data_IF_986117312671
#
_entry.id   IF_986117312671
#
_cell.length_a   1.000
_cell.length_b   1.000
_cell.length_c   1.000
_cell.angle_alpha   90.00
_cell.angle_beta   90.00
_cell.angle_gamma   90.00
#
_symmetry.space_group_name_H-M   'P 1'
#
loop_
_entity.id
_entity.type
_entity.pdbx_description
1 polymer ?
#
# COMPACT_ATOMS: atom_id res chain seq x y z
N UNK A 1 10.66 -11.16 1.57
CA UNK A 1 11.72 -11.37 2.37
C UNK A 1 13.32 -11.16 1.50
N UNK A 2 13.32 -11.14 -0.23
CA UNK A 2 14.34 -11.23 -0.88
C UNK A 2 14.98 -10.12 -0.92
N UNK A 3 14.56 -8.55 -0.69
CA UNK A 3 15.02 -7.60 -0.70
C UNK A 3 15.70 -7.24 0.92
N UNK A 4 15.23 -7.64 1.63
CA UNK A 4 16.31 -7.51 2.78
C UNK A 4 17.46 -8.51 2.75
N UNK A 5 17.48 -9.84 2.07
CA UNK A 5 19.06 -10.63 1.71
C UNK A 5 19.59 -9.68 1.13
N UNK A 6 18.99 -9.06 -0.05
CA UNK A 6 19.85 -8.22 -0.92
C UNK A 6 21.07 -6.83 0.03
N UNK A 7 19.92 -6.31 0.52
CA UNK A 7 20.38 -5.48 1.37
C UNK A 7 21.27 -6.01 2.23
N UNK A 8 21.51 -6.88 2.98
CA UNK A 8 22.47 -7.54 4.08
C UNK A 8 24.30 -8.41 3.07
N UNK A 9 23.26 -8.54 2.09
CA UNK A 9 24.39 -9.03 1.08
C UNK A 9 25.44 -8.24 0.05
N UNK A 10 24.88 -6.79 -0.31
CA UNK A 10 25.07 -6.46 -0.77
C UNK A 10 25.20 -4.94 -0.48
N UNK A 11 24.12 -5.01 0.36
CA UNK A 11 24.12 -3.45 1.05
C UNK A 11 25.08 -2.17 1.76
N UNK A 12 25.53 -1.07 1.84
CA UNK A 12 26.62 -0.28 2.19
C UNK A 12 26.39 0.18 3.68
N UNK A 13 27.28 0.05 4.66
CA UNK A 13 26.59 0.83 6.37
C UNK A 13 26.32 2.27 5.58
N UNK A 14 25.39 2.78 6.32
CA UNK A 14 25.04 4.22 6.45
C UNK A 14 24.01 4.57 5.29
N UNK A 15 24.05 3.39 4.23
CA UNK A 15 23.09 3.63 3.07
C UNK A 15 21.23 3.00 3.86
N UNK A 16 20.50 3.70 3.41
CA UNK A 16 19.05 3.30 2.39
C UNK A 16 18.68 2.70 1.89
N UNK A 17 17.88 2.15 1.84
CA UNK A 17 17.58 0.97 0.45
C UNK A 17 15.80 1.41 0.92
N UNK A 18 14.98 1.81 -0.21
CA UNK A 18 13.28 1.22 -0.50
C UNK A 18 13.40 0.26 -1.12
N UNK A 19 12.66 -0.90 -0.30
CA UNK A 19 12.31 -2.24 -1.12
C UNK A 19 10.69 -2.07 -0.92
N UNK A 20 10.56 -1.49 -1.76
CA UNK A 20 8.91 -1.56 -2.60
C UNK A 20 8.68 -1.68 -4.07
N UNK A 21 7.96 -2.16 -4.37
CA UNK A 21 7.49 -2.16 -6.00
C UNK A 21 7.43 -1.40 -6.82
N UNK A 22 6.48 -1.16 -7.90
CA UNK A 22 6.49 -0.09 -8.46
C UNK A 22 5.62 1.24 -8.06
N UNK A 23 5.98 2.70 -8.11
CA UNK A 23 4.95 3.84 -7.48
C UNK A 23 3.33 3.57 -7.81
N UNK A 24 2.23 3.78 -7.02
CA UNK A 24 1.39 3.43 -7.96
C UNK A 24 0.28 4.23 -6.86
N UNK A 25 -0.99 5.02 -7.38
CA UNK A 25 -1.85 5.35 -6.63
C UNK A 25 -2.53 4.13 -5.54
N UNK A 26 -3.70 4.58 -4.63
CA UNK A 26 -4.77 3.75 -4.72
C UNK A 26 -5.63 3.74 -5.48
N UNK A 27 -6.02 4.51 -6.14
CA UNK A 27 -6.99 4.37 -7.46
C UNK A 27 -6.17 3.91 -8.44
N UNK A 28 -5.44 3.17 -9.00
CA UNK A 28 -4.71 3.08 -9.61
C UNK A 28 -4.81 1.22 -9.45
N UNK A 29 -4.32 1.05 -8.03
CA UNK A 29 -4.81 -0.16 -7.79
C UNK A 29 -5.78 -0.88 -8.29
N UNK A 30 -6.81 -0.01 -7.67
CA UNK A 30 -8.10 -0.22 -7.70
C UNK A 30 -8.47 -0.54 -9.15
N UNK A 31 -8.54 0.22 -9.61
CA UNK A 31 -8.61 -0.28 -11.52
C UNK A 31 -7.75 -1.21 -12.12
N UNK A 32 -6.53 -1.46 -11.24
CA UNK A 32 -6.40 -3.10 -11.95
C UNK A 32 -6.56 -4.26 -11.10
N UNK A 33 -7.35 -3.97 -9.69
CA UNK A 33 -8.00 -4.94 -9.11
C UNK A 33 -9.26 -5.65 -9.70
N UNK A 34 -10.36 -4.09 -10.69
CA UNK A 34 -11.10 -4.51 -11.24
C UNK A 34 -11.17 -5.28 -12.45
N UNK A 35 -9.96 -5.28 -13.40
CA UNK A 35 -9.62 -5.77 -14.13
C UNK A 35 -9.63 -7.70 -14.55
N UNK A 36 -9.36 -7.98 -13.03
CA UNK A 36 -8.88 -9.44 -12.24
C UNK A 36 -10.04 -9.90 -11.80
N UNK A 37 -10.68 -8.90 -11.07
CA UNK A 37 -12.15 -9.19 -10.15
C UNK A 37 -13.15 -9.29 -10.60
N UNK A 38 -13.66 -8.51 -11.95
CA UNK A 38 -14.63 -7.88 -12.26
C UNK A 38 -15.59 -7.08 -10.94
N UNK A 39 -14.91 -6.73 -10.57
CA UNK A 39 -15.94 -6.14 -8.77
C UNK A 39 -15.41 -4.47 -9.64
N UNK A 40 -16.43 -3.57 -9.24
CA UNK A 40 -16.01 -2.19 -10.03
C UNK A 40 -15.41 -1.47 -8.55
N UNK A 41 -14.47 -0.59 -8.91
CA UNK A 41 -14.04 0.11 -7.92
C UNK A 41 -15.06 1.08 -7.01
N UNK A 42 -15.31 1.49 -5.85
CA UNK A 42 -15.89 2.29 -5.26
C UNK A 42 -15.96 4.13 -6.13
N UNK A 43 -17.36 4.38 -6.66
CA UNK A 43 -17.56 4.98 -7.48
C UNK A 43 -16.65 6.84 -6.87
N UNK A 44 -17.13 6.93 -5.31
CA UNK A 44 -17.12 7.95 -4.73
C UNK A 44 -15.88 7.88 -3.65
N UNK A 45 -14.82 9.13 -3.82
CA UNK A 45 -13.73 9.16 -3.34
C UNK A 45 -14.27 9.90 -2.20
N UNK A 46 -13.85 9.62 -0.75
CA UNK A 46 -13.63 10.87 0.27
C UNK A 46 -12.76 11.38 -0.31
N UNK A 47 -13.03 12.81 0.51
CA UNK A 47 -11.73 14.01 -0.06
C UNK A 47 -10.93 13.68 1.69
N UNK A 48 -9.99 13.95 0.75
CA UNK A 48 -8.64 13.66 2.14
C UNK A 48 -8.88 14.79 3.31
N UNK A 49 -9.66 15.85 3.46
CA UNK A 49 -10.12 16.37 4.88
C UNK A 49 -10.70 15.87 5.35
N UNK A 50 -11.80 14.59 4.80
CA UNK A 50 -12.89 14.45 5.35
C UNK A 50 -12.06 12.91 6.17
N UNK A 51 -11.54 12.10 5.35
CA UNK A 51 -10.84 10.98 5.87
C UNK A 51 -9.74 11.36 7.27
N UNK A 52 -9.09 12.87 7.33
CA UNK A 52 -8.43 13.25 7.91
C UNK A 52 -9.13 13.82 9.18
N UNK A 53 -10.27 13.95 9.27
CA UNK A 53 -11.27 14.46 10.32
C UNK A 53 -11.74 13.15 11.15
N UNK A 54 -12.36 12.61 9.58
CA UNK A 54 -13.05 11.03 10.45
C UNK A 54 -11.51 10.07 11.47
N UNK A 55 -10.68 10.14 10.62
CA UNK A 55 -9.49 9.60 11.47
C UNK A 55 -8.85 10.15 12.85
N UNK A 56 -9.11 11.85 13.02
CA UNK A 56 -8.93 12.38 14.43
C UNK A 56 -10.27 11.84 15.30
N UNK A 57 -11.42 12.03 14.74
CA UNK A 57 -12.40 11.30 15.92
C UNK A 57 -12.29 10.08 16.18
N UNK A 58 -11.95 8.89 15.50
CA UNK A 58 -11.69 7.33 15.54
C UNK A 58 -10.80 7.54 16.44
N UNK A 59 -9.34 8.44 16.24
CA UNK A 59 -8.41 8.37 17.26
C UNK A 59 -8.94 8.29 18.96
N UNK A 60 -10.09 9.16 19.14
CA UNK A 60 -10.28 9.16 20.75
C UNK A 60 -11.49 8.31 20.46
N UNK A 61 -12.49 7.76 20.36
CA UNK A 61 -13.40 6.99 20.43
C UNK A 61 -12.61 5.36 20.28
N UNK A 62 -11.35 5.18 19.34
CA UNK A 62 -10.22 3.83 19.72
C UNK A 62 -10.03 3.73 20.91
N UNK A 63 -9.82 4.93 21.51
CA UNK A 63 -9.38 4.20 22.94
C UNK A 63 -9.97 3.84 23.78
N UNK A 64 -11.60 4.05 23.43
CA UNK A 64 -12.73 3.33 24.42
C UNK A 64 -13.68 2.34 24.05
N UNK A 65 -13.40 2.15 22.48
CA UNK A 65 -14.20 0.95 21.84
C UNK A 65 -13.10 0.05 20.78
N UNK A 66 -13.27 -0.96 20.44
CA UNK A 66 -12.71 -1.50 19.85
C UNK A 66 -13.44 -1.30 18.33
N UNK A 67 -12.57 -0.48 17.19
CA UNK A 67 -12.88 0.01 15.82
C UNK A 67 -12.60 -1.46 14.51
N UNK A 68 -13.34 -1.58 14.05
CA UNK A 68 -13.04 -2.50 12.91
C UNK A 68 -11.97 -1.70 12.28
N UNK A 69 -11.27 -2.79 11.30
CA UNK A 69 -10.10 -1.82 10.55
C UNK A 69 -9.74 -1.45 9.79
N UNK A 70 -11.14 -1.34 8.82
CA UNK A 70 -11.08 -0.03 8.11
C UNK A 70 -11.44 1.09 8.44
N UNK A 71 -11.86 1.49 10.04
CA UNK A 71 -12.29 2.27 10.44
C UNK A 71 -11.17 2.93 11.24
N UNK A 72 -9.93 1.98 11.55
CA UNK A 72 -8.77 2.12 12.18
C UNK A 72 -8.38 3.66 11.58
N UNK A 73 -7.77 4.18 12.88
CA UNK A 73 -7.29 5.58 12.24
C UNK A 73 -5.95 6.12 11.64
N UNK A 74 -5.12 4.60 11.51
CA UNK A 74 -4.19 4.83 10.77
C UNK A 74 -4.80 4.77 9.25
N UNK A 75 -5.62 3.69 9.09
CA UNK A 75 -5.80 3.29 7.57
C UNK A 75 -6.51 4.39 7.59
N UNK A 76 -7.46 5.16 7.45
CA UNK A 76 -7.90 6.16 7.36
C UNK A 76 -6.86 7.52 7.01
N UNK A 77 -5.96 8.01 8.07
CA UNK A 77 -5.00 8.26 7.60
C UNK A 77 -3.92 7.99 6.04
N UNK A 78 -3.67 6.55 6.10
CA UNK A 78 -2.99 5.92 4.87
C UNK A 78 -4.17 5.86 3.94
N UNK A 79 -5.56 6.38 3.64
CA UNK A 79 -6.04 6.37 2.85
C UNK A 79 -6.36 7.97 2.44
N UNK A 80 -6.22 9.09 3.06
CA UNK A 80 -6.10 9.96 3.00
C UNK A 80 -5.46 11.35 1.83
N UNK A 81 -5.37 10.63 0.62
CA UNK A 81 -4.22 11.09 -0.12
C UNK A 81 -2.59 10.98 -0.13
N UNK A 82 -2.32 10.16 0.44
CA UNK A 82 -1.15 9.46 0.83
C UNK A 82 -0.87 8.67 -0.92
N UNK A 83 0.07 9.12 -1.20
CA UNK A 83 0.78 8.68 -2.58
C UNK A 83 1.82 7.67 -2.14
N UNK A 84 2.00 6.69 -2.09
CA UNK A 84 3.21 5.93 -2.22
C UNK A 84 4.47 6.40 -3.14
N UNK A 85 4.89 7.66 -2.88
CA UNK A 85 6.15 7.28 -4.27
C UNK A 85 7.44 7.13 -3.75
N UNK A 86 7.40 5.82 -2.84
CA UNK A 86 8.75 5.54 -2.33
C UNK A 86 9.50 4.85 -3.81
N UNK A 87 10.58 5.42 -4.34
CA UNK A 87 11.06 5.19 -5.55
C UNK A 87 12.61 4.11 -5.37
N UNK A 88 12.61 3.10 -5.55
CA UNK A 88 13.18 1.75 -5.75
C UNK A 88 14.61 2.14 -6.57
N UNK A 89 14.37 2.58 -7.34
CA UNK A 89 15.68 2.96 -8.06
C UNK A 89 17.10 2.72 -7.73
N UNK A 90 17.70 2.95 -6.59
CA UNK A 90 18.45 2.65 -5.49
C UNK A 90 18.48 1.43 -5.46
N UNK A 91 17.47 0.97 -5.12
CA UNK A 91 17.57 -0.61 -4.33
C UNK A 91 17.98 -1.78 -5.96
N UNK A 92 16.99 -1.06 -6.75
CA UNK A 92 17.23 -2.25 -8.31
C UNK A 92 18.80 -1.62 -8.67
N UNK A 93 19.27 -0.48 -9.07
CA UNK A 93 20.78 -0.14 -8.82
C UNK A 93 21.94 -0.64 -8.20
N UNK A 94 21.84 -0.87 -7.01
CA UNK A 94 23.05 -0.96 -5.85
C UNK A 94 22.63 -2.33 -5.32
N UNK A 95 21.71 -2.86 -5.02
CA UNK A 95 21.34 -4.62 -4.30
C UNK A 95 20.98 -5.47 -6.00
N UNK A 96 20.65 -4.90 -7.09
CA UNK A 96 19.98 -5.82 -8.17
C UNK A 96 18.09 -6.16 -7.42
N UNK A 97 17.87 -5.60 -6.42
CA UNK A 97 16.57 -5.39 -6.28
C UNK A 97 15.38 -5.72 -7.51
N UNK A 98 14.83 -6.75 -7.63
CA UNK A 98 13.85 -6.77 -8.66
C UNK A 98 12.88 -7.35 -8.34
N UNK A 99 11.67 -6.87 -7.50
CA UNK A 99 10.05 -6.80 -7.27
C UNK A 99 9.56 -7.53 -8.52
N UNK A 100 8.40 -8.21 -8.35
CA UNK A 100 7.41 -8.58 -9.50
C UNK A 100 6.90 -7.42 -9.44
N UNK A 101 5.29 -7.12 -10.48
CA UNK A 101 4.54 -6.39 -10.51
C UNK A 101 3.72 -6.26 -9.95
N UNK A 102 2.41 -5.75 -9.73
CA UNK A 102 1.17 -5.47 -8.96
C UNK A 102 0.14 -6.20 -10.00
N UNK A 103 0.22 -6.07 -11.15
CA UNK A 103 0.03 -7.12 -12.66
C UNK A 103 -0.31 -8.60 -12.09
N UNK A 104 1.58 -8.92 -11.86
CA UNK A 104 1.74 -10.41 -12.03
C UNK A 104 1.30 -10.54 -10.61
N UNK A 105 1.47 -10.07 -9.16
CA UNK A 105 0.95 -10.79 -7.84
C UNK A 105 -0.16 -10.45 -7.53
N UNK A 106 -1.13 -9.17 -7.62
CA UNK A 106 -2.41 -8.97 -7.39
C UNK A 106 -3.27 -10.37 -7.88
N UNK A 107 -3.43 -11.31 -9.25
CA UNK A 107 -4.29 -12.41 -9.17
C UNK A 107 -4.13 -13.29 -8.02
N UNK A 108 -2.72 -13.36 -7.64
CA UNK A 108 -3.10 -14.52 -6.76
C UNK A 108 -3.43 -14.25 -5.72
N UNK A 109 -3.65 -13.03 -4.81
CA UNK A 109 -4.14 -12.85 -3.87
C UNK A 109 -5.58 -12.67 -3.86
N UNK A 110 -6.32 -12.37 -4.97
CA UNK A 110 -7.76 -12.74 -5.49
C UNK A 110 -7.95 -13.94 -5.90
N UNK A 111 -7.71 -15.40 -5.70
CA UNK A 111 -7.95 -16.43 -5.67
C UNK A 111 -8.71 -16.63 -4.69
N UNK A 112 -9.03 -16.26 -3.73
CA UNK A 112 -9.99 -16.51 -2.51
C UNK A 112 -11.14 -15.49 -2.58
N UNK A 113 -10.75 -14.78 -3.21
CA UNK A 113 -12.48 -13.02 -3.40
C UNK A 113 -13.47 -14.20 -4.02
N UNK A 114 -13.49 -14.97 -5.28
CA UNK A 114 -14.27 -15.71 -6.20
C UNK A 114 -15.08 -16.80 -5.48
N UNK A 115 -16.08 -16.42 -3.72
CA UNK A 115 -16.64 -17.10 -3.33
C UNK A 115 -18.07 -16.46 -3.86
#
# INVERSE_FOLDING_TARGET
ARGHLLAMEQGRSGEQYIIAGEPMTLAKVLALAETITNIPPPRRSFSPGLLRLLAALLSVAGRVVSLPLEYQPEVLRASAGVTYLGDNAKARRELGFAPRTLREGLPEIFTTVRA
#
